data_IF_920708808826
#
_entry.id   IF_920708808826
#
_cell.length_a   1.000
_cell.length_b   1.000
_cell.length_c   1.000
_cell.angle_alpha   90.00
_cell.angle_beta   90.00
_cell.angle_gamma   90.00
#
_symmetry.space_group_name_H-M   'P 1'
#
loop_
_entity.id
_entity.type
_entity.pdbx_description
1 polymer ?
#
# COMPACT_ATOMS: atom_id res chain seq x y z
N UNK A 1 30.72 15.97 0.59
CA UNK A 1 30.02 14.68 -0.25
C UNK A 1 29.14 14.09 0.57
N UNK A 2 28.40 14.27 1.16
CA UNK A 2 27.62 13.45 2.10
C UNK A 2 26.30 13.52 2.10
N UNK A 3 25.51 14.61 1.72
CA UNK A 3 24.04 14.89 1.59
C UNK A 3 23.04 13.92 1.16
N UNK A 4 23.43 13.46 -0.03
CA UNK A 4 22.83 12.89 -0.55
C UNK A 4 22.07 11.70 -0.16
N UNK A 5 23.13 10.61 0.40
CA UNK A 5 22.33 9.84 1.43
C UNK A 5 21.34 10.13 2.69
N UNK A 6 21.61 11.14 3.13
CA UNK A 6 20.53 11.49 3.98
C UNK A 6 18.79 11.87 3.85
N UNK A 7 19.11 12.25 2.21
CA UNK A 7 17.27 12.48 2.04
C UNK A 7 16.51 11.15 1.82
N UNK A 8 17.56 9.80 1.17
CA UNK A 8 17.17 8.50 0.37
C UNK A 8 16.52 7.81 1.96
N UNK A 9 16.83 8.24 3.28
CA UNK A 9 15.96 7.71 4.81
C UNK A 9 14.99 8.96 5.02
N UNK A 10 14.60 9.99 4.69
CA UNK A 10 13.45 10.40 5.25
C UNK A 10 12.49 10.42 4.40
N UNK A 11 12.21 9.79 3.41
CA UNK A 11 10.81 9.14 3.10
C UNK A 11 10.64 7.81 3.21
N UNK A 12 11.75 6.97 3.42
CA UNK A 12 11.62 5.73 3.83
C UNK A 12 10.97 5.96 5.43
N UNK A 13 11.83 6.67 6.09
CA UNK A 13 11.04 7.01 7.39
C UNK A 13 10.08 7.67 7.52
N UNK A 14 9.55 8.83 7.37
CA UNK A 14 8.18 9.34 6.70
C UNK A 14 7.15 7.75 6.73
N UNK A 15 7.08 6.98 5.52
CA UNK A 15 6.52 6.13 5.67
C UNK A 15 6.85 5.04 6.68
N UNK A 16 7.96 5.03 7.20
CA UNK A 16 7.79 4.23 8.69
C UNK A 16 6.83 4.63 9.31
N UNK A 17 6.78 5.65 9.58
CA UNK A 17 6.23 6.29 11.02
C UNK A 17 4.75 6.48 10.71
N UNK A 18 4.25 6.74 9.44
CA UNK A 18 2.67 6.61 9.08
C UNK A 18 2.37 5.20 9.47
N UNK A 19 3.36 3.94 8.53
CA UNK A 19 2.72 2.67 9.56
C UNK A 19 2.73 2.36 10.82
N UNK A 20 3.32 2.97 11.71
CA UNK A 20 3.46 2.90 12.85
C UNK A 20 2.77 3.64 13.69
N UNK A 21 2.25 4.64 13.51
CA UNK A 21 0.67 5.72 13.85
C UNK A 21 -0.80 5.01 13.54
N UNK A 22 -0.68 3.82 12.35
CA UNK A 22 -1.80 3.34 12.15
C UNK A 22 -2.73 2.88 13.51
N UNK A 23 -3.62 3.40 13.35
CA UNK A 23 -4.39 2.07 14.45
C UNK A 23 -5.19 0.87 13.76
N UNK A 24 -4.19 -0.03 14.28
CA UNK A 24 -4.22 -1.45 14.23
C UNK A 24 -5.89 -2.40 14.53
N UNK A 25 -6.35 -1.54 14.89
CA UNK A 25 -7.38 -2.99 16.20
C UNK A 25 -8.89 -2.39 15.07
N UNK A 26 -8.97 -1.64 14.35
CA UNK A 26 -9.75 -1.02 13.11
C UNK A 26 -10.76 -0.95 13.69
N UNK A 27 -11.01 -0.05 14.95
CA UNK A 27 -12.32 0.14 15.36
C UNK A 27 -12.68 1.13 14.71
N UNK A 28 -11.66 1.90 13.43
CA UNK A 28 -12.47 3.08 12.86
C UNK A 28 -12.94 2.86 11.60
N UNK A 29 -12.46 1.37 11.41
CA UNK A 29 -12.70 0.59 9.97
C UNK A 29 -14.22 0.40 9.24
N UNK A 30 -15.01 0.25 10.02
CA UNK A 30 -16.22 0.42 10.09
C UNK A 30 -16.93 1.94 9.92
N UNK A 31 -16.53 2.87 10.11
CA UNK A 31 -16.82 4.37 10.00
C UNK A 31 -16.32 4.70 8.35
N UNK A 32 -15.08 4.08 7.86
CA UNK A 32 -14.39 4.37 6.90
C UNK A 32 -14.83 3.12 5.44
N UNK A 33 -14.96 2.74 5.91
CA UNK A 33 -15.61 1.29 4.69
C UNK A 33 -15.86 1.67 3.45
N UNK A 34 -16.81 2.93 2.85
CA UNK A 34 -16.53 3.26 1.43
C UNK A 34 -15.59 3.56 1.44
N UNK A 35 -14.55 4.14 1.48
CA UNK A 35 -13.38 4.77 1.18
C UNK A 35 -12.24 3.62 1.29
N UNK A 36 -12.59 2.86 2.63
CA UNK A 36 -11.65 1.49 2.40
C UNK A 36 -11.49 0.73 1.31
N UNK A 37 -12.97 0.61 0.77
CA UNK A 37 -13.32 -0.59 -0.35
C UNK A 37 -12.64 0.35 -1.51
N UNK A 38 -12.41 1.78 -1.69
CA UNK A 38 -12.39 2.20 -3.04
C UNK A 38 -10.84 2.64 -2.78
N UNK A 39 -10.20 2.49 -1.81
CA UNK A 39 -8.80 2.67 -1.63
C UNK A 39 -8.35 1.26 -2.09
N UNK A 40 -8.89 -0.29 -1.58
CA UNK A 40 -8.45 -1.21 -2.09
C UNK A 40 -8.32 -1.43 -3.62
N UNK A 41 -9.68 -0.81 -4.00
CA UNK A 41 -9.71 -1.35 -5.63
C UNK A 41 -8.69 -0.54 -6.85
N UNK A 42 -8.07 0.75 -5.99
CA UNK A 42 -7.29 1.81 -6.32
C UNK A 42 -5.99 1.03 -6.43
N UNK A 43 -5.27 0.17 -5.25
CA UNK A 43 -4.20 -0.32 -4.58
C UNK A 43 -4.16 -1.39 -5.93
N UNK A 44 -5.50 -1.96 -6.07
CA UNK A 44 -4.86 -3.62 -6.59
C UNK A 44 -4.88 -3.05 -8.73
N UNK A 45 -5.50 -1.98 -9.03
CA UNK A 45 -5.35 -0.92 -10.28
C UNK A 45 -4.38 -0.74 -10.51
N UNK A 46 -3.32 -0.03 -9.46
CA UNK A 46 -1.91 0.36 -9.66
C UNK A 46 -1.08 -0.83 -9.74
N UNK A 47 -1.57 -1.70 -8.60
CA UNK A 47 -0.33 -2.65 -8.88
C UNK A 47 -0.48 -3.82 -9.84
N UNK A 48 -2.02 -4.04 -10.95
CA UNK A 48 -1.97 -4.65 -12.03
C UNK A 48 -1.28 -3.74 -13.11
N UNK A 49 -1.01 -2.32 -13.02
CA UNK A 49 -0.47 -2.02 -13.81
C UNK A 49 1.23 -2.14 -14.16
N UNK A 50 1.62 -2.24 -12.71
CA UNK A 50 3.21 -2.34 -12.43
C UNK A 50 3.11 -4.10 -12.40
N UNK A 51 2.47 -4.96 -12.42
CA UNK A 51 2.53 -6.24 -12.41
C UNK A 51 2.75 -6.38 -14.08
N UNK A 52 2.24 -6.03 -14.86
CA UNK A 52 1.77 -5.80 -16.23
C UNK A 52 3.45 -5.34 -17.02
N UNK A 53 3.59 -3.98 -16.50
CA UNK A 53 5.16 -3.32 -16.71
C UNK A 53 6.12 -4.00 -16.57
N UNK A 54 5.89 -5.24 -15.71
CA UNK A 54 7.27 -5.85 -14.54
C UNK A 54 7.41 -7.16 -15.41
N UNK A 55 6.46 -7.57 -16.14
CA UNK A 55 5.79 -9.17 -16.41
C UNK A 55 6.29 -9.98 -15.04
N UNK A 56 5.60 -9.32 -14.40
CA UNK A 56 4.97 -9.82 -13.05
C UNK A 56 3.91 -10.14 -12.53
N UNK A 57 3.00 -10.64 -13.34
CA UNK A 57 1.98 -10.77 -13.34
C UNK A 57 1.39 -11.63 -12.55
N UNK A 58 2.13 -13.06 -12.41
CA UNK A 58 1.92 -14.03 -11.51
C UNK A 58 1.88 -13.54 -10.43
N UNK A 59 2.98 -12.48 -9.51
CA UNK A 59 3.00 -12.39 -8.06
C UNK A 59 1.72 -11.49 -7.62
N UNK A 60 0.97 -10.84 -8.74
CA UNK A 60 -0.29 -9.95 -8.14
C UNK A 60 -1.29 -10.70 -7.25
N UNK A 61 -1.97 -10.08 -6.33
CA UNK A 61 -1.86 -8.74 -6.37
C UNK A 61 -0.56 -7.66 -5.24
N UNK A 62 -0.17 -8.92 -4.04
CA UNK A 62 0.93 -8.46 -2.86
C UNK A 62 1.86 -8.97 -3.66
N UNK A 63 2.58 -7.72 -4.00
CA UNK A 63 4.31 -8.07 -4.10
C UNK A 63 5.33 -6.65 -3.93
N UNK A 64 6.18 -7.41 -4.17
CA UNK A 64 7.32 -6.11 -3.87
C UNK A 64 7.89 -5.71 -4.95
N UNK A 65 7.16 -4.17 -5.33
CA UNK A 65 7.58 -3.44 -6.63
C UNK A 65 9.19 -2.77 -6.83
N UNK A 66 9.44 -2.85 -5.58
CA UNK A 66 10.47 -2.43 -5.46
C UNK A 66 11.44 -3.44 -5.57
N UNK A 67 11.00 -4.27 -5.54
CA UNK A 67 12.56 -6.00 -5.66
C UNK A 67 12.34 -5.77 -7.35
N UNK A 68 11.72 -6.00 -8.17
CA UNK A 68 11.56 -5.70 -9.30
C UNK A 68 12.32 -4.51 -10.26
N UNK A 69 11.70 -3.61 -9.23
CA UNK A 69 12.46 -2.03 -10.56
C UNK A 69 13.90 -2.28 -10.21
N UNK A 70 14.28 -2.25 -8.94
CA UNK A 70 15.73 -2.41 -8.25
C UNK A 70 16.02 -3.37 -7.38
N UNK A 71 16.74 -4.78 -7.17
CA UNK A 71 16.61 -5.52 -6.21
C UNK A 71 17.58 -4.57 -5.02
N UNK A 72 18.66 -3.53 -5.55
CA UNK A 72 19.11 -3.19 -4.35
C UNK A 72 18.64 -2.27 -3.97
N UNK A 73 17.56 -1.28 -3.81
CA UNK A 73 16.93 -0.51 -3.15
C UNK A 73 16.08 -1.15 -2.52
N UNK A 74 16.61 -1.21 -1.46
CA UNK A 74 16.46 -1.77 0.34
C UNK A 74 16.06 -0.68 1.30
N UNK A 75 15.15 -1.17 2.45
CA UNK A 75 15.25 0.02 3.08
C UNK A 75 16.22 -0.50 3.91
N UNK A 76 16.64 0.43 4.94
CA UNK A 76 17.93 0.27 5.68
C UNK A 76 17.16 -0.66 6.88
N UNK A 77 17.66 -1.41 7.08
CA UNK A 77 17.31 -2.88 7.76
C UNK A 77 17.64 -2.72 9.18
N UNK A 78 17.74 -1.04 9.71
CA UNK A 78 17.32 -0.96 10.93
C UNK A 78 15.73 -0.69 10.85
N UNK A 79 15.49 -0.15 9.95
CA UNK A 79 14.33 0.65 9.70
C UNK A 79 12.98 -0.69 9.66
N UNK A 80 13.37 -1.72 8.64
CA UNK A 80 12.82 -3.12 8.26
C UNK A 80 12.81 -3.53 9.84
N UNK A 81 13.82 -4.01 10.35
CA UNK A 81 13.64 -4.54 12.07
C UNK A 81 12.68 -3.82 12.77
N UNK A 82 12.63 -2.63 12.81
CA UNK A 82 11.60 -1.81 13.78
C UNK A 82 10.11 -1.97 13.47
N UNK A 83 9.79 -1.90 12.15
CA UNK A 83 9.01 -2.61 11.53
C UNK A 83 8.35 -3.78 11.50
N UNK A 84 9.37 -4.84 11.52
CA UNK A 84 8.83 -6.17 11.75
C UNK A 84 8.62 -6.04 13.25
N UNK A 85 9.56 -5.77 14.43
CA UNK A 85 8.80 -6.26 15.58
C UNK A 85 7.58 -5.12 16.14
N UNK A 86 6.97 -4.17 15.02
CA UNK A 86 6.05 -3.39 15.70
C UNK A 86 4.84 -4.39 15.06
N UNK A 87 5.00 -4.74 13.39
CA UNK A 87 3.92 -5.44 12.93
C UNK A 87 4.05 -7.13 13.89
N UNK A 88 4.75 -7.38 14.48
CA UNK A 88 4.74 -8.86 15.11
C UNK A 88 3.99 -8.62 16.57
N UNK A 89 4.09 -7.53 16.72
CA UNK A 89 2.95 -7.14 18.66
C UNK A 89 1.46 -6.84 18.20
N UNK A 90 1.98 -6.14 16.98
CA UNK A 90 0.13 -5.54 16.29
C UNK A 90 -0.59 -5.89 15.53
N UNK A 91 0.13 -6.62 14.36
CA UNK A 91 -0.54 -7.10 12.75
C UNK A 91 -0.49 -9.33 12.77
N UNK A 92 -1.48 -9.45 12.91
CA UNK A 92 -1.45 -10.60 12.81
C UNK A 92 -1.46 -11.40 11.40
N UNK A 93 -1.65 -9.95 10.19
CA UNK A 93 -2.16 -10.71 8.51
C UNK A 93 -1.00 -10.68 7.86
N UNK A 94 -0.88 -11.97 7.40
CA UNK A 94 0.61 -12.17 6.36
C UNK A 94 1.17 -11.18 5.26
N UNK A 95 -0.88 -10.64 5.12
CA UNK A 95 -0.62 -10.01 3.07
C UNK A 95 -0.68 -8.37 3.84
N UNK A 96 -0.99 -8.00 5.09
CA UNK A 96 -0.51 -6.98 5.42
C UNK A 96 1.12 -6.54 5.26
N UNK A 97 1.29 -7.65 6.17
CA UNK A 97 3.16 -7.54 6.81
C UNK A 97 3.61 -6.92 5.53
N UNK A 98 3.67 -8.06 4.36
CA UNK A 98 4.28 -8.20 3.44
C UNK A 98 4.05 -7.03 2.47
N UNK A 99 2.88 -6.22 2.11
CA UNK A 99 2.40 -4.78 1.79
C UNK A 99 3.39 -4.05 2.38
N UNK A 100 3.13 -3.80 3.88
CA UNK A 100 4.11 -2.71 4.75
C UNK A 100 5.20 -2.70 4.06
N UNK A 101 5.98 -4.24 4.15
CA UNK A 101 7.56 -4.26 3.67
C UNK A 101 7.57 -3.36 2.34
N UNK A 102 6.78 -3.90 1.43
CA UNK A 102 6.76 -3.49 0.14
C UNK A 102 6.65 -1.76 -0.17
N UNK A 103 6.23 -1.28 0.57
CA UNK A 103 5.56 -0.07 0.95
C UNK A 103 7.26 1.00 1.33
N UNK A 104 7.61 0.03 1.96
CA UNK A 104 9.16 0.54 2.78
C UNK A 104 9.96 -0.06 1.83
N UNK A 105 10.30 -0.82 1.06
CA UNK A 105 11.38 -0.48 -0.04
C UNK A 105 10.73 0.33 -1.01
N UNK A 106 9.74 0.29 -1.38
CA UNK A 106 9.27 1.03 -2.62
C UNK A 106 9.51 3.15 -1.96
N UNK A 107 9.67 3.26 -0.92
CA UNK A 107 9.13 4.22 -0.33
C UNK A 107 11.33 5.17 -0.50
N UNK A 108 12.31 3.91 -0.37
CA UNK A 108 13.27 3.79 -0.29
C UNK A 108 14.16 3.78 -1.72
N UNK A 109 13.46 2.86 -3.31
CA UNK A 109 13.22 3.16 -4.61
C UNK A 109 13.08 4.31 -4.94
N UNK A 110 11.88 5.08 -4.27
CA UNK A 110 11.51 6.45 -4.63
C UNK A 110 12.74 7.43 -4.55
N UNK A 111 13.29 7.65 -3.37
CA UNK A 111 14.23 8.58 -3.10
C UNK A 111 15.22 8.27 -3.83
N UNK A 112 16.05 7.19 -4.61
CA UNK A 112 17.03 6.65 -5.43
C UNK A 112 16.85 7.83 -7.03
N UNK A 113 17.92 8.66 -7.02
CA UNK A 113 17.86 9.21 -8.44
C UNK A 113 17.69 8.17 -9.68
N UNK A 114 17.97 7.02 -9.58
CA UNK A 114 17.88 6.11 -10.67
C UNK A 114 17.13 5.98 -10.93
N UNK A 115 15.86 5.64 -11.14
CA UNK A 115 14.50 5.32 -11.75
C UNK A 115 13.85 6.70 -12.34
N UNK A 116 13.48 6.89 -13.52
CA UNK A 116 12.40 7.17 -14.29
C UNK A 116 11.29 6.11 -14.02
N UNK A 117 10.64 6.17 -13.03
CA UNK A 117 9.43 5.51 -12.82
C UNK A 117 8.82 6.04 -14.00
N UNK A 118 8.43 4.51 -14.75
CA UNK A 118 7.80 4.33 -16.26
C UNK A 118 6.17 5.16 -16.12
N UNK A 119 6.37 6.72 -16.03
CA UNK A 119 4.82 7.06 -16.21
C UNK A 119 3.92 6.85 -15.00
N UNK A 120 4.08 5.48 -14.33
CA UNK A 120 3.03 5.39 -13.27
C UNK A 120 3.15 5.64 -12.17
N UNK A 121 1.88 5.78 -11.52
CA UNK A 121 1.15 6.04 -10.19
C UNK A 121 2.38 4.97 -8.84
N UNK A 122 2.78 5.66 -7.98
CA UNK A 122 3.19 4.74 -7.02
C UNK A 122 2.49 3.81 -6.15
N UNK A 123 2.38 2.13 -6.23
CA UNK A 123 1.53 1.59 -6.06
C UNK A 123 0.79 1.79 -4.47
N UNK A 124 1.64 1.75 -3.71
CA UNK A 124 1.36 1.51 -2.45
C UNK A 124 0.89 2.57 -1.65
N UNK A 125 0.59 3.73 -2.16
CA UNK A 125 -0.03 5.06 -1.17
C UNK A 125 -1.49 4.73 -0.96
N UNK A 126 -2.27 4.31 -1.99
CA UNK A 126 -3.62 4.01 -1.59
C UNK A 126 -4.00 2.74 -0.32
N UNK A 127 -3.17 1.95 -0.23
CA UNK A 127 -2.89 0.79 0.94
C UNK A 127 -2.68 1.54 2.36
N UNK A 128 -1.68 2.43 2.36
CA UNK A 128 -1.40 3.33 3.35
C UNK A 128 -2.55 4.21 3.48
N UNK A 129 -2.96 5.04 2.89
CA UNK A 129 -4.28 6.13 3.40
C UNK A 129 -5.27 4.71 3.78
N UNK A 130 -5.80 3.57 3.28
CA UNK A 130 -6.58 2.97 3.47
C UNK A 130 -6.28 2.59 4.95
N UNK A 131 -4.85 1.97 5.45
CA UNK A 131 -4.46 1.70 6.92
C UNK A 131 -4.51 2.62 7.73
N UNK A 132 -4.38 4.18 7.53
CA UNK A 132 -4.58 4.80 8.19
C UNK A 132 -6.07 5.15 8.36
N UNK A 133 -7.03 4.60 7.91
CA UNK A 133 -8.43 5.29 7.98
C UNK A 133 -9.01 3.85 8.79
N UNK A 134 -7.74 2.83 9.58
CA UNK A 134 -8.57 2.15 10.73
C UNK A 134 -7.93 0.56 9.94
N UNK A 135 -7.12 0.08 10.50
CA UNK A 135 -7.14 -1.71 10.51
C UNK A 135 -6.49 -2.27 8.94
N UNK A 136 -6.07 -3.31 8.89
CA UNK A 136 -6.04 -3.95 7.85
C UNK A 136 -6.61 -4.74 7.09
N UNK A 137 -6.46 -5.82 6.57
CA UNK A 137 -7.24 -6.82 5.31
C UNK A 137 -6.80 -8.24 5.73
N UNK A 138 -7.63 -9.20 5.34
CA UNK A 138 -7.67 -10.49 4.86
C UNK A 138 -7.87 -11.07 3.77
N UNK A 139 -7.16 -12.09 3.24
CA UNK A 139 -8.18 -12.84 1.73
C UNK A 139 -8.00 -14.14 2.20
N UNK A 140 -9.19 -14.23 1.67
CA UNK A 140 -10.19 -15.12 1.90
C UNK A 140 -11.06 -15.86 0.41
N UNK A 141 -11.09 -16.79 -0.12
CA UNK A 141 -11.83 -17.53 -0.83
C UNK A 141 -11.71 -16.82 -2.12
N UNK A 142 -10.81 -16.18 -2.59
CA UNK A 142 -10.56 -15.22 -3.83
C UNK A 142 -11.36 -13.75 -3.12
N UNK A 143 -11.36 -13.25 -2.31
CA UNK A 143 -12.19 -11.85 -1.72
C UNK A 143 -10.88 -11.36 -0.88
N UNK A 144 -10.82 -10.01 -0.70
CA UNK A 144 -9.90 -9.39 -0.15
C UNK A 144 -11.12 -8.49 1.02
N UNK A 145 -11.45 -9.25 2.65
CA UNK A 145 -11.98 -8.52 3.65
C UNK A 145 -11.14 -7.55 4.06
N UNK A 146 -11.89 -6.35 4.02
CA UNK A 146 -11.81 -4.78 4.47
C UNK A 146 -12.57 -4.17 5.28
N UNK A 147 -12.41 -4.86 6.75
CA UNK A 147 -13.46 -4.74 7.82
C UNK A 147 -14.74 -5.86 7.17
N UNK A 148 -15.76 -4.91 7.17
CA UNK A 148 -17.15 -5.82 6.83
C UNK A 148 -17.40 -5.24 5.73
N UNK A 149 -16.32 -5.40 5.15
CA UNK A 149 -16.71 -5.42 3.33
C UNK A 149 -15.84 -6.15 2.25
N UNK A 150 -15.98 -6.83 1.73
CA UNK A 150 -15.32 -6.76 0.59
C UNK A 150 -14.95 -6.93 -0.32
N UNK A 151 -13.83 -7.26 -0.91
CA UNK A 151 -13.76 -6.91 -2.60
C UNK A 151 -13.30 -8.03 -3.41
N UNK A 152 -14.08 -8.69 -4.43
CA UNK A 152 -13.27 -9.72 -5.14
C UNK A 152 -12.34 -9.68 -6.02
N UNK A 153 -11.39 -10.66 -5.95
CA UNK A 153 -10.36 -10.22 -6.31
C UNK A 153 -10.09 -11.17 -7.25
N UNK A 154 -10.40 -10.02 -8.32
CA UNK A 154 -10.63 -10.69 -10.09
C UNK A 154 -9.16 -10.95 -11.16
N UNK A 155 -8.42 -11.10 -11.64
CA UNK A 155 -7.56 -11.15 -12.61
C UNK A 155 -6.78 -9.91 -12.36
N UNK A 156 -5.69 -9.45 -12.71
CA UNK A 156 -5.00 -8.30 -13.40
C UNK A 156 -5.29 -7.42 -14.27
N UNK A 157 -5.75 -8.20 -14.96
CA UNK A 157 -6.56 -7.74 -16.32
C UNK A 157 -7.89 -6.82 -15.88
N UNK A 158 -8.65 -7.65 -15.34
CA UNK A 158 -9.98 -6.89 -14.92
C UNK A 158 -9.84 -5.92 -13.92
N UNK A 159 -8.34 -5.74 -13.18
CA UNK A 159 -7.99 -4.52 -12.47
C UNK A 159 -7.21 -3.50 -13.30
N UNK A 160 -6.55 -3.92 -14.27
CA UNK A 160 -5.47 -2.77 -14.87
C UNK A 160 -6.52 -1.74 -15.81
N UNK A 161 -6.94 -0.91 -15.16
CA UNK A 161 -7.98 0.21 -15.38
C UNK A 161 -6.55 1.55 -15.64
N UNK A 162 -7.46 2.48 -16.91
CA UNK A 162 -5.91 3.74 -16.78
C UNK A 162 -6.88 4.96 -16.01
N UNK A 163 -8.08 4.36 -15.82
CA UNK A 163 -8.88 5.62 -14.94
C UNK A 163 -8.94 5.11 -13.25
N UNK A 164 -8.39 6.02 -12.52
CA UNK A 164 -8.47 6.04 -11.11
C UNK A 164 -9.79 5.14 -10.53
N UNK A 165 -9.48 4.39 -9.37
CA UNK A 165 -11.18 4.37 -8.50
C UNK A 165 -11.08 5.07 -7.92
N UNK A 166 -10.35 5.79 -7.22
CA UNK A 166 -10.96 7.18 -6.47
C UNK A 166 -9.85 7.77 -6.07
N UNK A 167 -10.19 9.66 -6.00
CA UNK A 167 -8.95 10.11 -5.62
C UNK A 167 -8.55 9.59 -4.09
N UNK A 168 -6.86 10.18 -4.14
CA UNK A 168 -7.06 9.82 -2.17
C UNK A 168 -6.96 11.44 -1.61
N UNK A 169 -7.54 12.00 -2.35
CA UNK A 169 -7.49 13.73 -1.20
C UNK A 169 -8.57 12.78 -0.12
N UNK A 170 -8.57 13.67 1.14
CA UNK A 170 -9.33 13.44 2.41
C UNK A 170 -10.47 13.83 2.04
N UNK A 171 -10.68 14.68 1.55
CA UNK A 171 -12.01 15.32 1.03
C UNK A 171 -13.20 14.56 0.53
N UNK A 172 -12.70 13.73 -0.73
CA UNK A 172 -13.44 13.15 -1.50
C UNK A 172 -13.57 11.39 -0.29
N UNK A 173 -12.48 11.05 0.36
CA UNK A 173 -12.45 9.87 1.11
C UNK A 173 -13.64 10.03 2.09
N UNK A 174 -13.82 11.23 2.66
CA UNK A 174 -14.86 11.48 3.82
C UNK A 174 -15.98 10.99 3.56
N UNK A 175 -16.23 12.28 1.62
CA UNK A 175 -17.71 12.46 1.19
C UNK A 175 -18.18 11.19 0.71
N UNK A 176 -17.19 9.95 0.50
CA UNK A 176 -17.77 8.65 0.35
C UNK A 176 -18.08 8.01 1.60
N UNK A 177 -17.26 8.15 2.53
CA UNK A 177 -17.82 7.40 4.20
C UNK A 177 -19.23 8.27 4.17
N UNK A 178 -19.30 9.18 4.71
CA UNK A 178 -21.14 10.07 4.65
C UNK A 178 -21.73 9.73 4.19
N UNK A 179 -21.66 9.57 2.55
CA UNK A 179 -22.82 8.54 1.70
C UNK A 179 -23.07 7.75 1.98
N UNK A 180 -22.17 6.59 2.42
CA UNK A 180 -22.52 5.36 3.08
C UNK A 180 -23.17 5.06 4.29
N UNK A 181 -23.08 6.05 5.23
CA UNK A 181 -23.39 6.34 6.60
C UNK A 181 -25.30 6.37 6.53
N UNK A 182 -25.77 7.34 6.13
CA UNK A 182 -27.19 7.58 4.90
C UNK A 182 -27.62 6.34 4.65
#
# INVERSE_FOLDING_TARGET
MNDVRMNHDEATALTLERLLAVDWSGDTAFDHRGSRVALMREYLRRAACWAQQLDATDEWPFFDVAAHVDPTARAHPTLVERLEKFMSANIGWPAVRKTCLAALHWSTLRDSAAVRLAGLEGPFEPLIVMYERGGGFTTEHGFIEVGLASVRLKTWEEHSSPEPVVSLEASVLNALDDRERG
#
